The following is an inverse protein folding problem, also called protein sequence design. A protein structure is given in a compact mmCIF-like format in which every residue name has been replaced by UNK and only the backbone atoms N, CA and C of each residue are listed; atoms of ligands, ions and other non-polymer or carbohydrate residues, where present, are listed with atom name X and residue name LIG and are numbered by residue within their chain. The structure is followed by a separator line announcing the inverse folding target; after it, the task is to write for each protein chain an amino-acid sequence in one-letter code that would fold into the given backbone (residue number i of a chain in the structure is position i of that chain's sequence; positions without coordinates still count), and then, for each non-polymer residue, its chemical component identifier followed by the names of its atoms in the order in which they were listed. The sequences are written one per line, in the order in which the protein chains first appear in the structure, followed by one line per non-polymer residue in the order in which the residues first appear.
data_IF_364368164984
#
_entry.id   IF_364368164984
#
_cell.length_a   1.000
_cell.length_b   1.000
_cell.length_c   1.000
_cell.angle_alpha   90.00
_cell.angle_beta   90.00
_cell.angle_gamma   90.00
#
_symmetry.space_group_name_H-M   'P 1'
#
loop_
_entity.id
_entity.type
_entity.pdbx_description
1 polymer ?
#
# COMPACT_ATOMS: atom_id res chain seq x y z
N UNK A 1 -16.14 -2.21 5.58
CA UNK A 1 -14.54 -2.04 5.60
C UNK A 1 -14.67 -2.02 7.40
N UNK A 2 -13.47 -2.48 7.61
CA UNK A 2 -13.30 -2.79 9.29
C UNK A 2 -12.44 -1.60 9.76
N UNK A 3 -13.08 -1.11 11.04
CA UNK A 3 -12.66 0.32 11.32
C UNK A 3 -12.26 0.68 12.83
N UNK A 4 -11.15 1.13 12.97
CA UNK A 4 -10.85 1.34 14.51
C UNK A 4 -12.10 1.52 15.45
N UNK A 5 -12.94 2.85 15.09
CA UNK A 5 -14.03 2.79 15.73
C UNK A 5 -15.38 2.64 15.90
N UNK A 6 -15.39 1.38 14.67
CA UNK A 6 -16.41 0.42 14.62
C UNK A 6 -16.52 -0.71 15.67
N UNK A 7 -17.78 -1.21 15.61
CA UNK A 7 -18.08 -2.96 16.09
C UNK A 7 -17.25 -3.71 15.19
N UNK A 8 -16.26 -4.78 15.47
CA UNK A 8 -15.76 -5.78 14.81
C UNK A 8 -16.82 -6.74 14.03
N UNK A 9 -17.21 -6.66 12.87
CA UNK A 9 -17.76 -7.93 12.29
C UNK A 9 -17.36 -8.48 11.38
N UNK A 10 -17.64 -10.00 11.49
CA UNK A 10 -16.97 -10.46 10.08
C UNK A 10 -16.93 -9.71 8.61
N UNK A 11 -15.91 -9.70 7.83
CA UNK A 11 -15.85 -8.51 6.66
C UNK A 11 -14.80 -9.37 5.78
N UNK A 12 -14.94 -8.89 4.39
CA UNK A 12 -13.55 -9.37 3.26
C UNK A 12 -13.45 -7.70 2.75
N UNK A 13 -12.37 -7.99 2.61
CA UNK A 13 -11.15 -6.88 1.43
C UNK A 13 -11.29 -7.72 0.05
N UNK A 14 -11.71 -6.41 -0.73
CA UNK A 14 -10.81 -7.09 -2.23
C UNK A 14 -9.79 -5.81 -2.67
N UNK A 15 -8.69 -6.74 -3.40
CA UNK A 15 -7.80 -6.19 -3.74
C UNK A 15 -7.81 -6.39 -5.41
N UNK A 16 -7.93 -5.25 -6.04
CA UNK A 16 -8.06 -5.12 -7.46
C UNK A 16 -6.80 -4.55 -8.33
N UNK A 17 -6.20 -5.05 -9.28
CA UNK A 17 -5.20 -4.40 -9.98
C UNK A 17 -6.02 -4.35 -11.23
N UNK A 18 -5.93 -3.40 -11.73
CA UNK A 18 -6.25 -2.87 -13.16
C UNK A 18 -5.13 -1.67 -13.53
N UNK A 19 -5.01 -2.27 -14.95
CA UNK A 19 -4.33 -1.86 -16.22
C UNK A 19 -4.94 -0.34 -16.03
N UNK A 20 -4.34 0.91 -16.61
CA UNK A 20 -4.34 2.34 -16.26
C UNK A 20 -4.96 2.31 -17.81
N UNK A 21 -3.76 2.36 -18.71
CA UNK A 21 -4.40 2.63 -20.27
C UNK A 21 -5.87 2.10 -20.54
N UNK A 22 -5.89 0.54 -20.20
CA UNK A 22 -6.55 -0.18 -20.77
C UNK A 22 -8.07 -0.21 -19.64
N UNK A 23 -8.29 -0.15 -18.63
CA UNK A 23 -9.24 -0.11 -17.41
C UNK A 23 -9.16 -1.58 -17.37
N UNK A 24 -8.63 -2.91 -18.01
CA UNK A 24 -8.70 -4.20 -17.81
C UNK A 24 -8.29 -4.54 -16.36
N UNK A 25 -9.26 -5.69 -15.90
CA UNK A 25 -8.60 -5.91 -14.22
C UNK A 25 -7.72 -7.28 -14.46
N UNK A 26 -6.43 -7.17 -14.00
CA UNK A 26 -5.56 -8.00 -14.19
C UNK A 26 -5.56 -9.24 -13.18
N UNK A 27 -5.92 -8.77 -12.06
CA UNK A 27 -5.76 -9.76 -10.68
C UNK A 27 -7.25 -9.22 -9.89
N UNK A 28 -7.55 -9.81 -9.05
CA UNK A 28 -8.66 -9.79 -8.02
C UNK A 28 -8.29 -10.88 -6.78
N UNK A 29 -7.80 -10.62 -6.00
CA UNK A 29 -7.72 -11.14 -4.48
C UNK A 29 -8.85 -10.70 -3.77
N UNK A 30 -9.40 -11.84 -2.48
CA UNK A 30 -9.93 -11.73 -1.16
C UNK A 30 -9.62 -11.99 -0.42
N UNK A 31 -9.94 -11.03 0.83
CA UNK A 31 -9.09 -11.24 2.09
C UNK A 31 -9.99 -11.03 3.25
N UNK A 32 -9.59 -11.63 3.97
CA UNK A 32 -10.52 -11.81 5.20
C UNK A 32 -10.25 -10.03 5.67
N UNK A 33 -11.45 -9.33 6.44
CA UNK A 33 -11.37 -8.21 6.46
C UNK A 33 -9.95 -7.73 8.09
N UNK A 34 -9.36 -8.65 8.77
CA UNK A 34 -8.18 -8.72 9.42
C UNK A 34 -7.14 -8.08 8.46
N UNK A 35 -6.78 -8.98 7.39
CA UNK A 35 -5.61 -8.85 7.23
C UNK A 35 -5.73 -7.58 6.40
N UNK A 36 -4.28 -6.72 6.40
CA UNK A 36 -4.08 -4.99 6.37
C UNK A 36 -3.50 -5.08 4.62
N UNK A 37 -4.08 -3.84 4.52
CA UNK A 37 -4.57 -3.80 2.81
C UNK A 37 -2.34 -3.67 2.66
N UNK A 38 -1.69 -3.03 2.91
CA UNK A 38 -0.33 -3.04 2.75
C UNK A 38 0.63 -4.13 3.06
N UNK A 39 0.06 -5.63 2.50
CA UNK A 39 0.59 -6.79 3.42
C UNK A 39 0.11 -7.43 1.93
N UNK A 40 -1.00 -7.09 1.14
CA UNK A 40 -1.33 -7.67 -0.06
C UNK A 40 -0.88 -6.90 -1.12
N UNK A 41 -0.55 -5.82 -1.25
CA UNK A 41 -0.16 -4.86 -2.43
C UNK A 41 0.88 -5.53 -3.73
N UNK A 42 1.90 -6.07 -2.33
CA UNK A 42 3.13 -6.25 -2.97
C UNK A 42 3.07 -8.01 -3.80
N UNK A 43 2.16 -8.51 -3.07
CA UNK A 43 2.12 -10.34 -3.64
C UNK A 43 1.21 -9.95 -5.11
N UNK A 44 -0.03 -8.99 -4.98
CA UNK A 44 -0.93 -9.02 -6.17
C UNK A 44 0.03 -8.37 -7.14
N UNK A 45 0.63 -7.17 -7.22
CA UNK A 45 1.32 -7.10 -8.39
C UNK A 45 2.21 -8.08 -9.01
N UNK A 46 2.77 -8.29 -7.95
CA UNK A 46 4.07 -9.89 -8.61
C UNK A 46 2.74 -10.89 -9.49
N UNK A 47 1.80 -11.35 -8.95
CA UNK A 47 0.56 -11.96 -9.95
C UNK A 47 0.63 -11.39 -10.72
N UNK A 48 0.42 -10.16 -10.93
CA UNK A 48 -0.52 -9.65 -12.14
C UNK A 48 1.05 -9.17 -13.18
N UNK A 49 2.33 -9.26 -12.98
CA UNK A 49 3.00 -9.67 -13.42
C UNK A 49 3.30 -10.83 -14.06
N UNK A 50 3.48 -11.94 -13.70
CA UNK A 50 3.86 -13.13 -13.87
C UNK A 50 2.38 -13.38 -14.96
N UNK A 51 0.80 -13.03 -14.47
CA UNK A 51 0.00 -13.50 -15.31
C UNK A 51 0.11 -12.77 -16.53
N UNK A 52 0.55 -11.53 -16.66
CA UNK A 52 0.38 -10.67 -17.78
C UNK A 52 1.64 -10.91 -18.66
N UNK A 53 3.19 -11.59 -18.64
CA UNK A 53 4.08 -11.57 -18.50
C UNK A 53 5.07 -10.15 -18.76
N UNK A 54 4.52 -8.61 -18.09
CA UNK A 54 4.86 -7.76 -18.33
C UNK A 54 5.29 -7.00 -17.29
N UNK A 55 6.44 -6.10 -17.49
CA UNK A 55 7.05 -5.77 -16.31
C UNK A 55 6.44 -4.02 -16.19
N UNK A 56 6.19 -4.37 -14.43
CA UNK A 56 5.09 -3.10 -13.98
C UNK A 56 6.56 -2.06 -13.82
N UNK A 57 6.27 -0.46 -13.91
CA UNK A 57 7.30 0.16 -13.96
C UNK A 57 6.83 1.09 -13.05
N UNK A 58 5.40 1.30 -12.73
CA UNK A 58 4.64 2.57 -11.75
C UNK A 58 3.55 1.58 -11.39
N UNK A 59 2.97 2.15 -10.09
CA UNK A 59 2.43 1.77 -9.34
C UNK A 59 1.47 2.95 -8.85
N UNK A 60 -0.05 3.33 -9.18
CA UNK A 60 -0.87 4.06 -8.48
C UNK A 60 -1.52 3.17 -6.95
N UNK A 61 -2.30 3.93 -6.18
CA UNK A 61 -2.81 3.69 -4.93
C UNK A 61 -3.39 4.35 -4.03
N UNK A 62 -4.45 4.33 -3.82
CA UNK A 62 -4.93 5.28 -2.52
C UNK A 62 -3.92 5.64 -1.20
N UNK A 63 -4.28 6.36 -0.67
CA UNK A 63 -3.76 6.99 0.90
C UNK A 63 -3.62 5.84 1.96
N UNK A 64 -4.34 4.98 1.58
CA UNK A 64 -4.89 3.69 2.87
C UNK A 64 -3.28 2.92 2.41
N UNK A 65 -2.98 3.18 1.20
CA UNK A 65 -1.65 2.03 0.83
C UNK A 65 -0.02 2.41 1.53
N UNK A 66 -0.18 3.99 1.90
CA UNK A 66 0.36 4.91 2.16
C UNK A 66 1.07 4.18 3.55
N UNK A 67 2.12 3.09 3.03
CA UNK A 67 2.80 2.71 4.12
C UNK A 67 4.00 2.46 3.65
N UNK A 68 5.12 2.82 4.96
CA UNK A 68 6.68 3.07 4.68
C UNK A 68 6.94 1.26 4.23
N UNK A 69 6.76 0.18 4.67
CA UNK A 69 6.73 -0.63 3.94
C UNK A 69 6.58 -1.32 2.63
N UNK A 70 5.87 -0.48 1.97
CA UNK A 70 5.41 -0.93 0.16
C UNK A 70 5.58 0.20 -0.23
N UNK A 71 6.53 1.38 0.61
CA UNK A 71 7.28 2.46 -0.46
C UNK A 71 8.58 1.50 -0.38
N UNK A 72 9.10 1.01 0.87
CA UNK A 72 10.18 0.24 0.31
C UNK A 72 10.27 -0.92 -0.76
N UNK A 73 9.37 -1.74 0.20
CA UNK A 73 8.96 -3.19 -0.97
C UNK A 73 9.19 -2.42 -2.32
N UNK A 74 8.24 -1.61 -3.06
CA UNK A 74 8.13 -0.75 -4.35
C UNK A 74 9.64 -0.74 -4.95
N UNK A 75 10.16 0.24 -3.83
CA UNK A 75 11.66 0.79 -4.18
C UNK A 75 12.60 -0.46 -4.67
N UNK A 76 12.93 -1.28 -3.83
CA UNK A 76 13.92 -2.21 -3.90
C UNK A 76 13.48 -3.22 -4.80
N UNK A 77 12.20 -2.82 -5.73
CA UNK A 77 11.61 -3.47 -7.32
C UNK A 77 12.17 -2.82 -8.35
N UNK A 78 12.16 -1.43 -8.38
CA UNK A 78 12.66 -0.33 -9.31
C UNK A 78 11.00 -0.05 -9.35
N UNK A 79 10.09 -0.15 -8.97
CA UNK A 79 8.72 0.20 -9.07
C UNK A 79 8.52 1.94 -8.58
N UNK A 80 7.98 2.38 -9.16
CA UNK A 80 7.94 3.98 -8.77
C UNK A 80 6.26 4.29 -8.38
N UNK A 81 6.17 4.55 -6.88
CA UNK A 81 4.47 4.33 -5.99
C UNK A 81 4.28 5.84 -6.41
N UNK A 82 3.33 5.82 -7.07
CA UNK A 82 2.41 7.02 -7.16
C UNK A 82 1.50 6.86 -6.06
N UNK A 83 1.84 7.35 -4.45
CA UNK A 83 0.56 6.90 -3.35
C UNK A 83 0.27 8.19 -2.97
N UNK A 84 -0.99 8.80 -2.95
CA UNK A 84 -0.73 9.93 -2.06
C UNK A 84 -0.66 9.94 -0.46
N UNK A 85 0.03 11.00 0.11
CA UNK A 85 0.33 10.49 1.67
C UNK A 85 -0.57 11.11 2.73
N UNK A 86 -0.68 10.23 3.80
CA UNK A 86 -2.04 10.19 4.68
C UNK A 86 -2.08 11.21 4.81
N UNK A 87 -3.07 11.90 5.33
CA UNK A 87 -3.65 12.98 6.08
C UNK A 87 -2.93 12.62 7.76
N UNK A 88 -2.49 13.76 8.06
CA UNK A 88 -1.67 13.80 9.15
C UNK A 88 -2.56 13.46 10.53
N UNK A 89 -2.29 11.84 10.99
CA UNK A 89 -2.89 11.66 12.02
C UNK A 89 -2.78 11.71 13.48
N UNK A 90 -1.71 12.11 13.37
CA UNK A 90 -0.53 12.76 14.59
C UNK A 90 -0.58 13.32 15.99
N UNK A 91 -2.50 13.82 16.44
CA UNK A 91 -1.99 14.73 17.67
C UNK A 91 -1.22 14.23 18.50
N UNK A 92 0.38 14.13 18.41
CA UNK A 92 1.42 13.87 19.04
C UNK A 92 1.36 15.75 19.68
N UNK A 93 1.97 15.94 20.61
CA UNK A 93 2.16 17.06 21.71
C UNK A 93 3.56 17.61 20.36
N UNK A 94 4.45 16.69 20.29
CA UNK A 94 5.09 16.68 18.99
C UNK A 94 5.30 16.11 17.95
N UNK A 95 4.74 17.21 16.54
CA UNK A 95 5.14 16.64 15.28
C UNK A 95 6.51 16.24 14.37
N UNK A 96 5.71 15.00 13.91
CA UNK A 96 7.38 14.36 13.70
C UNK A 96 7.99 14.68 12.75
N UNK A 97 7.37 16.07 11.79
CA UNK A 97 8.54 16.86 11.27
C UNK A 97 9.65 17.80 12.26
N UNK A 98 9.90 17.19 12.97
CA UNK A 98 10.78 17.52 13.89
C UNK A 98 12.11 16.77 14.31
N UNK A 99 11.36 15.48 13.77
CA UNK A 99 12.79 14.39 13.75
C UNK A 99 13.06 14.04 12.05
N UNK A 100 14.13 14.20 12.01
CA UNK A 100 15.08 13.65 10.91
C UNK A 100 15.59 11.91 10.89
N UNK A 101 14.76 11.91 9.45
CA UNK A 101 15.01 10.36 9.30
C UNK A 101 16.31 10.14 8.96
N UNK A 102 16.68 8.91 9.57
CA UNK A 102 18.14 8.08 9.35
C UNK A 102 18.03 6.83 8.88
N UNK A 103 18.24 7.36 7.19
CA UNK A 103 18.16 6.02 6.32
C UNK A 103 18.93 4.61 6.53
N UNK A 104 20.07 4.47 7.51
CA UNK A 104 21.13 4.21 7.27
C UNK A 104 20.52 3.35 8.53
N UNK A 105 19.50 3.55 9.34
CA UNK A 105 18.87 2.42 10.01
C UNK A 105 17.35 2.22 10.38
N UNK A 106 17.02 2.54 9.16
CA UNK A 106 15.62 3.22 9.13
C UNK A 106 14.76 3.60 10.68
N UNK A 107 15.14 4.80 11.03
CA UNK A 107 14.39 5.48 12.07
C UNK A 107 14.47 6.53 11.93
N UNK A 108 13.54 7.34 12.91
CA UNK A 108 13.29 8.43 12.74
C UNK A 108 13.99 9.00 14.23
N UNK A 109 14.63 10.48 14.41
CA UNK A 109 16.10 10.58 15.01
C UNK A 109 15.38 11.93 15.36
#
# INVERSE_FOLDING_TARGET
TNARNRRLEPAYKQHTIVDDLRGVVLDVAVATGEINEGQMIVERIEAAMVSTGLSVSTVTADAGYAYAKVFGALERRGIDALIPAKAEPIRSPVPLRRFRYDAKHDILK
#
